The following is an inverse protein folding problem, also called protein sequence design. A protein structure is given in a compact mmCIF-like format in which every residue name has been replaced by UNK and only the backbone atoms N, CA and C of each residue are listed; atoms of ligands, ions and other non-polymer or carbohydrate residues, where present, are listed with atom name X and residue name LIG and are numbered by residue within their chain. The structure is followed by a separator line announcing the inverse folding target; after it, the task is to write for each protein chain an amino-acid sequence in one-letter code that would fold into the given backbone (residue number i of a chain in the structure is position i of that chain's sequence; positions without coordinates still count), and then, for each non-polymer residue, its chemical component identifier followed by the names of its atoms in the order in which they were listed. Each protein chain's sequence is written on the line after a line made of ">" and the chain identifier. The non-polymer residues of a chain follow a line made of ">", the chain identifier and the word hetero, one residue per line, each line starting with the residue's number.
data_IF_535880750953
#
_entry.id   IF_535880750953
#
_cell.length_a   1.000
_cell.length_b   1.000
_cell.length_c   1.000
_cell.angle_alpha   90.00
_cell.angle_beta   90.00
_cell.angle_gamma   90.00
#
_symmetry.space_group_name_H-M   'P 1'
#
loop_
_entity.id
_entity.type
_entity.pdbx_description
1 polymer ?
#
# COMPACT_ATOMS: atom_id res chain seq x y z
N UNK A 1 -34.97 13.78 -24.88
CA UNK A 1 -34.68 14.38 -25.87
C UNK A 1 -33.20 15.76 -25.99
N UNK A 2 -33.43 16.01 -25.16
CA UNK A 2 -33.01 17.30 -24.47
C UNK A 2 -31.18 16.80 -24.48
N UNK A 3 -30.82 15.76 -23.83
CA UNK A 3 -29.41 15.23 -24.10
C UNK A 3 -28.77 15.10 -25.33
N UNK A 4 -29.18 14.48 -26.15
CA UNK A 4 -28.49 14.03 -27.71
C UNK A 4 -28.38 15.29 -28.33
N UNK A 5 -29.35 16.34 -28.17
CA UNK A 5 -28.91 17.84 -28.63
C UNK A 5 -27.79 18.65 -27.84
N UNK A 6 -27.82 18.47 -26.98
CA UNK A 6 -26.59 19.14 -25.98
C UNK A 6 -25.39 18.46 -26.44
N UNK A 7 -25.02 16.85 -26.59
CA UNK A 7 -23.61 16.47 -27.00
C UNK A 7 -24.01 16.77 -28.45
N UNK A 8 -24.62 16.92 -29.56
CA UNK A 8 -24.12 17.83 -30.55
C UNK A 8 -23.43 18.60 -30.89
N UNK A 9 -24.32 19.66 -30.04
CA UNK A 9 -23.77 21.08 -29.58
C UNK A 9 -22.62 21.21 -29.05
N UNK A 10 -22.41 20.44 -27.91
CA UNK A 10 -20.71 20.60 -27.68
C UNK A 10 -19.73 20.13 -28.16
N UNK A 11 -19.90 18.58 -29.00
CA UNK A 11 -18.74 18.18 -29.70
C UNK A 11 -18.96 18.88 -30.70
N UNK A 12 -19.89 20.02 -31.79
CA UNK A 12 -19.40 20.72 -32.61
C UNK A 12 -18.10 21.99 -32.31
N UNK A 13 -18.82 22.65 -30.91
CA UNK A 13 -18.49 23.90 -30.59
C UNK A 13 -16.72 23.59 -29.98
N UNK A 14 -16.49 22.51 -28.96
CA UNK A 14 -15.15 21.18 -28.66
C UNK A 14 -15.02 20.09 -29.40
N UNK A 15 -14.19 19.82 -31.10
CA UNK A 15 -14.34 18.85 -31.49
C UNK A 15 -13.44 17.99 -31.04
N UNK A 16 -12.75 18.37 -29.75
CA UNK A 16 -12.08 17.41 -29.23
C UNK A 16 -12.71 16.51 -27.83
N UNK A 17 -13.83 17.01 -27.69
CA UNK A 17 -14.69 16.45 -26.90
C UNK A 17 -15.70 14.95 -27.53
N UNK A 18 -15.41 15.47 -28.52
CA UNK A 18 -16.28 14.19 -29.78
C UNK A 18 -15.91 12.61 -29.16
N UNK A 19 -14.83 12.31 -29.35
CA UNK A 19 -14.17 10.85 -28.18
C UNK A 19 -14.98 10.96 -27.21
N UNK A 20 -15.26 11.60 -25.98
CA UNK A 20 -15.54 11.85 -24.60
C UNK A 20 -17.14 11.59 -25.08
N UNK A 21 -17.74 12.11 -25.59
CA UNK A 21 -19.28 12.24 -26.18
C UNK A 21 -19.97 11.00 -26.62
N UNK A 22 -19.27 10.57 -27.39
CA UNK A 22 -19.13 9.14 -28.29
C UNK A 22 -19.34 7.46 -27.75
N UNK A 23 -19.97 7.95 -26.28
CA UNK A 23 -19.52 6.32 -25.60
C UNK A 23 -18.06 5.48 -25.78
N UNK A 24 -17.18 6.18 -26.82
CA UNK A 24 -16.04 5.20 -27.31
C UNK A 24 -15.12 5.19 -26.02
N UNK A 25 -14.85 6.12 -25.32
CA UNK A 25 -14.37 6.64 -24.36
C UNK A 25 -15.51 6.56 -22.78
N UNK A 26 -15.16 5.04 -22.95
CA UNK A 26 -15.19 5.15 -21.03
C UNK A 26 -14.35 5.60 -20.20
N UNK A 27 -15.63 6.80 -19.18
CA UNK A 27 -14.29 7.40 -18.63
C UNK A 27 -13.80 6.30 -17.61
N UNK A 28 -13.15 5.77 -17.74
CA UNK A 28 -12.25 4.80 -17.05
C UNK A 28 -11.26 5.49 -15.81
N UNK A 29 -10.71 6.66 -16.52
CA UNK A 29 -9.70 7.10 -15.74
C UNK A 29 -10.03 7.93 -14.08
N UNK A 30 -10.84 7.17 -13.42
CA UNK A 30 -11.29 7.38 -11.88
C UNK A 30 -11.83 6.07 -10.99
N UNK A 31 -11.19 4.89 -11.47
CA UNK A 31 -11.91 3.51 -10.79
C UNK A 31 -11.38 3.19 -9.74
N UNK A 32 -12.20 3.69 -8.13
CA UNK A 32 -11.86 2.59 -7.16
C UNK A 32 -12.15 1.31 -7.42
N UNK A 33 -11.12 0.68 -7.39
CA UNK A 33 -11.53 -0.80 -7.24
C UNK A 33 -11.05 -1.52 -5.73
N UNK A 34 -12.41 -2.42 -5.53
CA UNK A 34 -11.70 -3.19 -4.24
C UNK A 34 -12.12 -4.45 -4.67
N UNK A 35 -11.54 -5.89 -4.16
CA UNK A 35 -11.65 -6.94 -4.69
C UNK A 35 -11.21 -7.60 -3.12
N UNK A 36 -11.64 -8.29 -2.70
CA UNK A 36 -11.52 -9.16 -1.26
C UNK A 36 -10.63 -7.89 -0.37
N UNK A 37 -11.07 -6.58 0.14
CA UNK A 37 -10.42 -6.44 0.85
C UNK A 37 -11.38 -5.62 1.70
N UNK A 38 -10.29 -5.44 3.18
CA UNK A 38 -10.87 -5.10 4.69
C UNK A 38 -10.27 -4.00 5.03
N UNK A 39 -11.22 -3.23 5.62
CA UNK A 39 -10.56 -2.08 6.02
C UNK A 39 -11.33 -1.86 7.53
N UNK A 40 -10.28 -0.88 8.46
CA UNK A 40 -10.67 -0.31 9.53
C UNK A 40 -11.14 0.57 9.75
N UNK A 41 -11.61 0.45 11.11
CA UNK A 41 -12.61 2.14 11.10
C UNK A 41 -11.27 2.83 11.38
N UNK A 42 -11.59 4.34 10.63
CA UNK A 42 -11.23 5.72 10.70
C UNK A 42 -10.36 5.49 9.17
N UNK A 43 -10.22 4.57 8.36
CA UNK A 43 -9.20 4.42 7.49
C UNK A 43 -9.79 4.97 6.27
N UNK A 44 -8.82 5.75 5.44
CA UNK A 44 -9.39 6.72 4.71
C UNK A 44 -8.34 6.31 3.30
N UNK A 45 -8.80 6.36 2.20
CA UNK A 45 -7.95 6.37 0.98
C UNK A 45 -8.64 7.19 -0.02
N UNK A 46 -8.01 7.94 -0.34
CA UNK A 46 -7.93 9.07 -1.61
C UNK A 46 -7.89 8.77 -2.94
N UNK A 47 -9.07 8.95 -3.62
CA UNK A 47 -9.26 8.08 -4.83
C UNK A 47 -8.37 8.96 -6.00
N UNK A 48 -7.97 7.75 -7.07
CA UNK A 48 -8.17 6.50 -7.12
C UNK A 48 -7.76 5.94 -6.41
N UNK A 49 -8.01 4.47 -6.08
CA UNK A 49 -7.08 3.25 -5.92
C UNK A 49 -8.17 1.79 -6.48
N UNK A 50 -6.39 0.98 -6.18
CA UNK A 50 -7.26 -0.47 -6.77
C UNK A 50 -6.49 -0.87 -5.50
N UNK A 51 -6.70 -1.57 -4.26
CA UNK A 51 -6.77 -2.58 -3.43
C UNK A 51 -7.80 -4.23 -3.63
N UNK A 52 -7.13 -5.01 -4.08
CA UNK A 52 -7.07 -6.53 -4.09
C UNK A 52 -6.46 -7.38 -2.83
N UNK A 53 -7.37 -8.23 -2.54
CA UNK A 53 -6.78 -9.23 -1.93
C UNK A 53 -6.23 -8.80 -0.44
N UNK A 54 -6.58 -7.28 0.40
CA UNK A 54 -5.65 -6.96 1.45
C UNK A 54 -6.33 -6.61 2.49
N UNK A 55 -5.84 -5.93 3.44
CA UNK A 55 -6.61 -5.49 4.88
C UNK A 55 -5.82 -4.58 5.06
N UNK A 56 -6.34 -3.61 5.90
CA UNK A 56 -6.45 -1.70 5.64
C UNK A 56 -6.19 -2.01 7.62
N UNK A 57 -5.43 -1.90 8.27
CA UNK A 57 -5.85 -1.90 9.70
C UNK A 57 -6.64 -0.15 10.16
N UNK A 58 -6.90 0.08 11.51
CA UNK A 58 -7.54 1.51 12.05
C UNK A 58 -7.12 2.86 11.75
N UNK A 59 -7.33 3.93 11.26
CA UNK A 59 -6.68 4.95 11.65
C UNK A 59 -5.55 5.16 10.43
N UNK A 60 -5.53 4.28 9.12
CA UNK A 60 -4.52 4.50 8.65
C UNK A 60 -4.77 5.31 7.30
N UNK A 61 -4.22 6.08 6.85
CA UNK A 61 -4.22 7.06 5.59
C UNK A 61 -3.51 6.44 4.56
N UNK A 62 -4.23 6.45 3.51
CA UNK A 62 -3.63 6.37 1.88
C UNK A 62 -3.80 7.19 0.57
N UNK A 63 -3.29 7.88 0.68
CA UNK A 63 -2.73 9.12 -0.51
C UNK A 63 -3.38 8.19 -2.05
N UNK A 64 -3.80 9.13 -3.18
CA UNK A 64 -4.46 8.77 -4.29
C UNK A 64 -3.44 8.08 -5.29
N UNK A 65 -3.87 7.19 -5.84
CA UNK A 65 -3.49 6.71 -7.23
C UNK A 65 -2.47 5.48 -6.62
N UNK A 66 -2.78 4.43 -5.38
CA UNK A 66 -2.48 3.66 -4.46
C UNK A 66 -2.85 1.92 -5.39
N UNK A 67 -2.49 1.29 -5.82
CA UNK A 67 -2.22 -0.01 -6.63
C UNK A 67 -1.57 -0.85 -5.89
N UNK A 68 -2.44 -1.48 -4.50
CA UNK A 68 -2.03 -2.54 -3.43
C UNK A 68 -2.98 -3.73 -3.79
N UNK A 69 -2.11 -5.00 -3.95
CA UNK A 69 -2.42 -6.40 -3.68
C UNK A 69 -2.22 -7.44 -3.01
N UNK A 70 -2.30 -8.21 -2.40
CA UNK A 70 -1.90 -9.42 -1.24
C UNK A 70 -1.05 -8.59 -0.18
N UNK A 71 -1.71 -7.20 -0.23
CA UNK A 71 -0.74 -6.95 1.56
C UNK A 71 -1.41 -6.58 2.43
N UNK A 72 -1.19 -6.78 3.37
CA UNK A 72 -1.53 -6.53 5.04
C UNK A 72 -0.69 -4.94 5.53
N UNK A 73 -1.97 -4.34 5.42
CA UNK A 73 -1.28 -2.89 6.10
C UNK A 73 -1.85 -2.82 7.80
N UNK A 74 -1.00 -2.43 8.62
CA UNK A 74 -1.64 -2.15 10.37
C UNK A 74 -1.79 -1.16 10.41
N UNK A 75 -2.69 -0.44 11.86
CA UNK A 75 -2.80 0.58 12.05
C UNK A 75 -2.63 1.58 12.05
N UNK A 76 -2.81 2.76 12.04
CA UNK A 76 -2.46 4.59 12.22
C UNK A 76 -1.15 4.79 11.08
N UNK A 77 -1.22 3.88 10.08
CA UNK A 77 0.16 4.12 8.87
C UNK A 77 -0.25 5.20 8.01
N UNK A 78 0.88 5.85 7.37
CA UNK A 78 0.70 7.43 6.93
C UNK A 78 1.17 6.68 5.04
N UNK A 79 0.81 6.43 4.57
CA UNK A 79 0.65 6.33 3.04
C UNK A 79 0.88 7.53 2.04
N UNK A 80 1.78 8.08 1.38
CA UNK A 80 1.82 8.63 -0.06
C UNK A 80 1.15 8.39 -1.19
N UNK A 81 1.40 9.13 -2.57
CA UNK A 81 0.37 8.44 -3.43
C UNK A 81 1.24 7.50 -4.45
N UNK A 82 0.80 6.77 -5.16
CA UNK A 82 1.65 6.02 -6.12
C UNK A 82 2.42 5.13 -5.71
N UNK A 83 1.31 4.72 -3.87
CA UNK A 83 2.30 3.23 -3.75
C UNK A 83 1.95 2.04 -4.52
N UNK A 84 2.80 1.31 -4.92
CA UNK A 84 2.46 0.00 -5.56
C UNK A 84 3.40 -1.46 -4.81
N UNK A 85 2.27 -2.34 -4.77
CA UNK A 85 2.56 -3.62 -3.76
C UNK A 85 2.09 -4.85 -4.13
N UNK A 86 2.78 -5.89 -4.34
CA UNK A 86 1.63 -7.16 -4.34
C UNK A 86 1.19 -7.49 -6.19
N UNK A 87 2.25 -6.87 -6.98
CA UNK A 87 1.86 -6.94 -8.05
C UNK A 87 2.70 -8.64 -9.29
N UNK A 88 3.33 -9.38 -8.44
CA UNK A 88 4.04 -10.47 -8.60
C UNK A 88 5.54 -10.62 -8.87
N UNK A 89 5.89 -11.87 -9.17
CA UNK A 89 7.23 -12.32 -9.35
C UNK A 89 7.05 -13.01 -10.64
N UNK A 90 8.28 -12.86 -11.23
CA UNK A 90 8.64 -13.47 -12.57
C UNK A 90 9.76 -14.37 -12.14
N UNK A 91 9.63 -16.16 -12.52
CA UNK A 91 11.11 -16.46 -12.27
C UNK A 91 12.03 -16.00 -13.22
N UNK A 92 13.69 -15.96 -13.02
CA UNK A 92 14.67 -15.08 -14.05
C UNK A 92 15.73 -16.26 -14.19
N UNK A 93 15.53 -17.60 -13.81
CA UNK A 93 16.88 -18.71 -13.67
C UNK A 93 15.99 -20.27 -14.51
N UNK A 94 15.13 -19.72 -14.99
CA UNK A 94 14.68 -20.64 -15.85
C UNK A 94 14.55 -20.01 -17.97
N UNK A 95 13.98 -21.05 -18.28
CA UNK A 95 13.92 -20.35 -19.53
C UNK A 95 13.84 -19.51 -20.31
N UNK A 96 12.15 -18.95 -19.51
CA UNK A 96 11.43 -17.59 -20.13
C UNK A 96 11.24 -17.17 -19.23
N UNK A 97 10.89 -15.88 -18.71
CA UNK A 97 10.16 -15.43 -17.98
C UNK A 97 8.79 -15.16 -18.16
N UNK A 98 7.90 -15.39 -19.20
CA UNK A 98 6.75 -15.24 -19.94
C UNK A 98 5.90 -16.11 -18.82
N UNK A 99 4.94 -16.07 -18.41
CA UNK A 99 3.79 -16.90 -17.50
C UNK A 99 3.01 -17.86 -18.48
N UNK A 100 3.06 -17.52 -19.68
CA UNK A 100 2.75 -18.36 -20.54
C UNK A 100 3.59 -19.74 -20.58
N UNK A 101 4.65 -19.86 -19.92
CA UNK A 101 5.21 -20.97 -19.80
C UNK A 101 4.92 -22.06 -18.56
N UNK A 102 4.51 -21.17 -17.73
CA UNK A 102 4.87 -21.48 -16.37
C UNK A 102 3.55 -21.36 -15.37
N UNK A 103 2.61 -20.53 -16.10
CA UNK A 103 1.08 -19.81 -15.16
C UNK A 103 0.13 -20.48 -15.84
N UNK A 104 -1.09 -20.99 -15.34
CA UNK A 104 -2.31 -21.86 -15.27
C UNK A 104 -3.17 -20.12 -15.40
N UNK A 105 -2.55 -19.02 -15.09
CA UNK A 105 -3.56 -18.25 -14.77
C UNK A 105 -4.27 -17.01 -16.20
N UNK A 106 -3.54 -17.79 -17.44
CA UNK A 106 -3.84 -16.88 -19.24
C UNK A 106 -3.22 -15.73 -18.72
N UNK A 107 -2.37 -15.12 -18.14
CA UNK A 107 -2.29 -13.33 -18.20
C UNK A 107 -2.09 -12.63 -19.44
N UNK A 108 -1.55 -13.68 -20.51
CA UNK A 108 -1.86 -13.19 -21.78
C UNK A 108 -2.66 -13.91 -22.76
N UNK A 109 -3.88 -14.30 -21.97
CA UNK A 109 -5.18 -14.52 -22.63
C UNK A 109 -5.02 -16.45 -22.72
N UNK A 110 -3.92 -17.23 -23.25
CA UNK A 110 -3.64 -18.26 -22.89
C UNK A 110 -2.33 -19.24 -22.04
N UNK A 111 -1.87 -20.26 -22.61
CA UNK A 111 -0.81 -20.57 -21.63
C UNK A 111 -0.81 -22.04 -21.70
N UNK A 112 0.37 -22.92 -22.16
CA UNK A 112 0.69 -23.67 -22.49
C UNK A 112 1.13 -24.57 -20.97
N UNK A 113 1.55 -23.80 -19.71
CA UNK A 113 1.18 -24.51 -18.69
C UNK A 113 0.33 -25.31 -18.00
N UNK A 114 0.19 -26.49 -17.76
CA UNK A 114 -0.92 -27.68 -17.35
C UNK A 114 -1.16 -27.54 -16.03
N UNK A 115 -0.12 -26.93 -14.86
CA UNK A 115 -0.11 -26.81 -13.94
C UNK A 115 1.10 -25.47 -13.41
N UNK A 116 0.77 -24.73 -12.38
CA UNK A 116 1.79 -23.72 -12.06
C UNK A 116 3.32 -24.24 -11.80
N UNK A 117 4.21 -23.94 -12.09
CA UNK A 117 5.42 -24.39 -11.90
C UNK A 117 6.13 -22.87 -10.70
N UNK A 118 5.87 -22.22 -10.77
CA UNK A 118 6.26 -21.27 -9.98
C UNK A 118 5.45 -20.50 -9.11
N UNK A 119 5.91 -19.90 -7.93
CA UNK A 119 4.94 -19.15 -6.69
C UNK A 119 5.05 -17.66 -7.37
N UNK A 120 4.12 -17.06 -8.28
CA UNK A 120 3.94 -15.88 -8.74
C UNK A 120 3.68 -14.66 -8.16
N UNK A 121 3.23 -14.60 -6.15
CA UNK A 121 2.61 -13.75 -5.68
C UNK A 121 2.66 -14.43 -4.14
N UNK A 122 3.77 -13.37 -3.62
CA UNK A 122 4.04 -13.31 -2.08
C UNK A 122 3.30 -12.74 -1.04
N UNK A 123 2.64 -12.62 0.04
CA UNK A 123 2.30 -12.11 0.87
C UNK A 123 3.20 -10.60 1.45
N UNK A 124 2.25 -9.41 1.40
CA UNK A 124 3.36 -8.94 1.46
C UNK A 124 3.10 -8.12 3.60
N UNK A 125 3.97 -7.54 4.35
CA UNK A 125 3.05 -7.25 5.80
C UNK A 125 3.62 -5.94 6.02
N UNK A 126 3.09 -5.11 6.11
CA UNK A 126 3.47 -3.72 6.68
C UNK A 126 2.60 -3.23 8.22
N UNK A 127 3.68 -3.30 9.14
CA UNK A 127 3.38 -2.77 10.33
C UNK A 127 2.26 -1.88 10.87
N UNK A 128 2.17 -1.41 11.98
CA UNK A 128 1.61 -0.25 12.43
C UNK A 128 2.23 1.05 12.55
N UNK A 129 1.83 1.84 12.38
CA UNK A 129 2.64 3.40 12.92
C UNK A 129 3.37 3.35 11.44
N UNK A 130 3.08 2.87 10.30
CA UNK A 130 4.19 2.89 9.25
C UNK A 130 4.10 4.12 8.62
N UNK A 131 5.23 4.99 8.40
CA UNK A 131 5.04 6.11 7.09
C UNK A 131 5.59 5.28 5.97
N UNK A 132 5.41 5.55 4.69
CA UNK A 132 5.73 5.36 3.26
C UNK A 132 5.49 6.71 2.41
N UNK A 133 6.84 7.19 1.86
CA UNK A 133 6.45 8.40 1.25
C UNK A 133 6.12 8.35 -0.30
N UNK A 134 5.81 8.67 -1.23
CA UNK A 134 5.13 9.17 -2.41
C UNK A 134 6.10 8.15 -3.08
N UNK A 135 5.26 7.30 -4.30
CA UNK A 135 5.93 6.74 -5.20
C UNK A 135 6.84 5.05 -4.95
N UNK A 136 6.50 4.79 -3.37
CA UNK A 136 7.33 3.86 -3.57
C UNK A 136 7.05 2.09 -3.79
N UNK A 137 7.79 1.38 -4.15
CA UNK A 137 7.35 0.22 -4.98
C UNK A 137 7.67 -1.01 -3.87
N UNK A 138 6.81 -1.91 -3.70
CA UNK A 138 7.31 -2.84 -2.67
C UNK A 138 6.91 -4.50 -3.30
N UNK A 139 8.49 -5.12 -3.36
CA UNK A 139 8.11 -6.48 -3.91
C UNK A 139 7.72 -7.72 -3.04
N UNK A 140 6.69 -8.25 -3.31
CA UNK A 140 6.50 -9.48 -3.08
C UNK A 140 6.96 -10.16 -2.32
N UNK A 141 6.10 -10.37 -0.28
CA UNK A 141 7.27 -10.99 -0.01
C UNK A 141 8.04 -10.64 1.26
N UNK A 142 7.92 -9.20 0.83
CA UNK A 142 8.49 -8.04 1.46
C UNK A 142 7.82 -8.24 3.73
N UNK A 143 8.57 -7.66 4.72
CA UNK A 143 7.88 -7.54 5.49
C UNK A 143 8.42 -5.80 6.37
N UNK A 144 7.94 -5.43 6.02
CA UNK A 144 8.14 -3.74 7.14
C UNK A 144 7.69 -3.99 8.46
N UNK A 145 8.57 -3.78 9.21
CA UNK A 145 8.14 -3.68 10.56
C UNK A 145 7.53 -2.66 11.24
N UNK A 146 6.82 -2.08 12.61
CA UNK A 146 6.17 -1.19 13.04
C UNK A 146 6.96 -0.23 13.08
N UNK A 147 6.73 0.93 13.12
CA UNK A 147 7.03 2.03 13.12
C UNK A 147 8.03 2.98 12.27
N UNK A 148 8.24 1.45 11.10
CA UNK A 148 8.91 2.10 10.30
C UNK A 148 9.01 3.25 9.02
N UNK A 149 10.13 3.60 8.74
CA UNK A 149 9.77 4.61 7.72
C UNK A 149 10.37 4.44 6.13
N UNK A 150 9.63 4.68 5.33
CA UNK A 150 10.45 4.75 3.89
C UNK A 150 10.29 5.51 3.18
N UNK A 151 11.34 6.16 2.91
CA UNK A 151 11.40 7.75 2.29
C UNK A 151 10.74 7.17 0.73
N UNK A 152 10.25 8.22 0.02
CA UNK A 152 9.92 8.76 -1.01
C UNK A 152 10.69 8.22 -2.27
N UNK A 153 9.99 7.52 -3.00
CA UNK A 153 10.89 6.97 -4.55
C UNK A 153 11.83 5.88 -4.35
N UNK A 154 11.46 4.87 -3.49
CA UNK A 154 11.74 3.87 -3.02
C UNK A 154 11.39 2.73 -3.27
N UNK A 155 12.44 1.72 -3.82
CA UNK A 155 12.06 -0.01 -4.30
C UNK A 155 12.65 -0.72 -2.98
N UNK A 156 11.59 -1.27 -2.43
CA UNK A 156 12.03 -1.76 -1.16
C UNK A 156 11.56 -3.40 -1.19
N UNK A 157 13.46 -3.76 -1.54
CA UNK A 157 13.56 -5.11 -2.09
C UNK A 157 14.04 -6.05 -0.66
N UNK A 158 13.97 -5.62 0.12
CA UNK A 158 14.11 -6.79 1.62
C UNK A 158 13.35 -6.06 2.81
N UNK A 159 13.51 -6.58 3.78
CA UNK A 159 12.62 -6.33 4.87
C UNK A 159 12.97 -5.45 5.63
N UNK A 160 12.14 -4.62 6.15
CA UNK A 160 12.40 -3.50 7.33
C UNK A 160 11.70 -3.34 8.54
N UNK A 161 13.28 -3.32 9.47
CA UNK A 161 12.99 -3.58 10.36
C UNK A 161 12.55 -2.62 11.45
N UNK A 162 12.00 -3.17 12.46
CA UNK A 162 10.47 -2.33 13.21
C UNK A 162 11.11 -0.72 13.77
N UNK A 163 10.86 0.23 13.84
CA UNK A 163 11.57 2.03 14.33
C UNK A 163 12.21 2.29 12.85
N UNK A 164 12.84 1.47 11.54
CA UNK A 164 13.83 1.95 11.23
C UNK A 164 13.17 2.39 9.56
N UNK A 165 14.37 3.61 9.59
CA UNK A 165 14.27 4.54 8.72
C UNK A 165 15.46 4.08 7.35
N UNK A 166 14.45 3.94 6.74
CA UNK A 166 15.20 3.62 5.19
C UNK A 166 14.83 4.27 3.87
N UNK A 167 15.35 3.97 2.90
CA UNK A 167 15.07 4.51 1.67
C UNK A 167 16.27 4.28 0.45
N UNK A 168 16.15 4.48 -0.61
CA UNK A 168 16.91 3.95 -2.00
C UNK A 168 16.25 3.16 -2.59
N UNK A 169 16.89 3.19 -4.20
CA UNK A 169 16.55 2.06 -4.74
C UNK A 169 17.77 1.52 -5.31
N UNK A 170 18.55 0.25 -4.96
CA UNK A 170 18.16 -0.34 -3.96
C UNK A 170 17.83 0.33 -2.41
N UNK A 171 16.87 -0.14 -1.80
CA UNK A 171 16.91 0.25 -0.81
C UNK A 171 18.55 -0.02 0.72
N UNK A 172 17.82 1.07 1.20
CA UNK A 172 19.42 1.30 2.45
C UNK A 172 18.71 1.56 4.03
N UNK A 173 18.62 0.63 5.47
CA UNK A 173 18.60 0.91 6.52
C UNK A 173 19.72 2.28 6.49
N UNK A 174 19.30 3.26 6.80
CA UNK A 174 20.02 4.80 7.12
C UNK A 174 20.52 5.07 8.85
N UNK A 175 19.05 4.87 9.69
CA UNK A 175 19.05 4.94 11.02
C UNK A 175 17.73 4.16 11.77
N UNK A 176 17.78 4.57 13.16
CA UNK A 176 16.80 4.08 14.03
C UNK A 176 15.93 5.18 14.71
N UNK A 177 14.60 5.34 14.39
CA UNK A 177 13.85 6.14 15.01
C UNK A 177 13.98 6.41 16.47
N UNK A 178 14.44 5.24 17.88
CA UNK A 178 14.45 5.06 18.51
C UNK A 178 16.01 4.40 19.30
N UNK A 179 16.12 5.08 20.23
CA UNK A 179 17.00 3.74 21.52
C UNK A 179 16.95 2.36 20.86
N UNK A 180 17.34 1.31 21.17
CA UNK A 180 16.87 -0.13 21.25
C UNK A 180 16.21 -0.39 22.23
N UNK A 181 16.68 0.03 23.81
CA UNK A 181 15.44 -0.24 24.97
C UNK A 181 14.22 0.83 24.90
N UNK A 182 14.07 1.61 24.51
CA UNK A 182 12.78 2.16 23.39
C UNK A 182 11.81 1.20 22.80
N UNK A 183 12.85 0.77 21.80
CA UNK A 183 11.98 0.43 20.76
C UNK A 183 11.40 -1.00 21.29
N UNK A 184 12.19 -1.30 22.22
CA UNK A 184 11.88 -2.85 23.05
C UNK A 184 10.67 -3.06 23.94
N UNK A 185 10.60 -1.46 24.72
CA UNK A 185 9.43 -1.17 25.43
C UNK A 185 8.31 -0.60 24.52
N UNK A 186 8.75 0.17 23.34
CA UNK A 186 7.42 0.04 22.43
C UNK A 186 6.82 -0.45 21.98
N UNK A 187 6.97 -1.98 21.54
CA UNK A 187 6.75 -3.12 21.17
C UNK A 187 5.75 -3.80 22.16
N UNK A 188 6.52 -3.81 23.35
CA UNK A 188 5.41 -4.38 24.23
C UNK A 188 4.63 -3.90 24.37
N UNK A 189 4.71 -2.33 24.97
CA UNK A 189 3.81 -1.14 24.90
C UNK A 189 2.43 -1.58 23.84
N UNK A 190 2.20 -1.47 22.70
CA UNK A 190 2.12 -1.78 21.27
C UNK A 190 0.63 -0.68 21.42
N UNK A 191 0.84 0.41 21.83
CA UNK A 191 -0.23 1.41 21.79
C UNK A 191 -1.12 1.91 20.45
N UNK A 192 -0.94 1.13 19.45
CA UNK A 192 -1.84 0.78 18.34
C UNK A 192 -3.27 0.33 18.89
N UNK A 193 -2.80 -0.77 20.18
CA UNK A 193 -4.03 -1.60 20.48
C UNK A 193 -4.70 -0.65 21.52
N UNK A 194 -4.58 0.45 21.80
CA UNK A 194 -5.02 1.05 23.13
C UNK A 194 -6.70 1.32 22.65
N UNK A 195 -7.25 1.63 23.81
CA UNK A 195 -8.66 2.05 23.76
C UNK A 195 -8.66 3.65 23.63
N UNK A 196 -9.72 3.61 23.50
CA UNK A 196 -10.28 5.48 23.24
C UNK A 196 -9.64 6.49 24.83
N UNK A 197 -9.81 5.41 25.80
CA UNK A 197 -9.20 6.43 27.20
C UNK A 197 -7.75 6.66 26.99
N UNK A 198 -6.64 5.47 27.12
CA UNK A 198 -5.17 5.48 26.67
C UNK A 198 -4.97 6.19 25.37
N UNK A 199 -5.47 5.94 24.46
CA UNK A 199 -5.33 6.72 22.99
C UNK A 199 -4.82 8.16 23.36
N UNK A 200 -5.50 8.76 24.20
CA UNK A 200 -5.43 10.04 24.63
C UNK A 200 -3.66 10.46 24.65
N UNK A 201 -3.22 9.86 25.48
CA UNK A 201 -1.49 9.86 25.99
C UNK A 201 -0.60 10.01 24.93
N UNK A 202 -1.09 9.31 23.62
CA UNK A 202 0.05 9.19 22.65
C UNK A 202 -0.26 10.57 22.29
N UNK A 203 -1.48 11.31 22.09
CA UNK A 203 -1.40 12.95 21.71
C UNK A 203 -0.40 14.03 23.01
N UNK A 204 -1.15 13.47 24.66
CA UNK A 204 -0.47 14.12 25.32
C UNK A 204 1.16 14.14 25.77
N UNK A 205 1.65 12.64 25.39
CA UNK A 205 2.94 12.62 25.58
C UNK A 205 3.90 12.30 23.48
N UNK A 206 3.26 13.47 23.05
CA UNK A 206 3.31 13.01 21.50
C UNK A 206 5.36 13.41 21.52
N UNK A 207 5.97 14.00 22.05
CA UNK A 207 7.23 14.30 21.71
C UNK A 207 7.91 13.94 23.29
N UNK A 208 7.34 13.47 24.36
CA UNK A 208 7.87 13.18 25.34
C UNK A 208 8.40 11.42 25.59
N UNK A 209 8.85 11.12 24.38
CA UNK A 209 8.41 9.24 24.55
C UNK A 209 9.11 8.72 25.65
N UNK A 210 10.26 8.97 26.42
CA UNK A 210 10.76 8.78 27.41
C UNK A 210 9.16 8.76 28.85
N UNK A 211 8.87 9.70 28.59
CA UNK A 211 7.76 9.72 29.80
C UNK A 211 6.27 8.79 29.48
N UNK A 212 6.45 8.87 28.09
CA UNK A 212 5.01 8.00 27.46
C UNK A 212 5.64 6.43 28.33
N UNK A 213 6.52 6.08 28.01
CA UNK A 213 7.18 4.65 28.02
C UNK A 213 7.16 5.08 29.36
N UNK A 214 7.69 5.45 30.53
CA UNK A 214 7.36 5.37 31.98
C UNK A 214 6.09 5.02 32.37
N UNK A 215 5.20 5.59 31.87
CA UNK A 215 3.78 5.70 32.12
C UNK A 215 2.98 4.57 32.00
N UNK A 216 3.51 4.11 30.79
CA UNK A 216 2.83 2.45 30.28
C UNK A 216 3.55 0.98 30.15
N UNK A 217 4.99 1.34 30.74
CA UNK A 217 5.50 0.27 31.06
C UNK A 217 4.76 -0.37 32.22
N UNK A 218 4.17 -2.16 31.65
CA UNK A 218 4.29 -2.75 32.74
C UNK A 218 4.95 -3.57 33.65
N UNK A 219 4.61 -3.14 34.92
CA UNK A 219 5.64 -4.01 35.87
C UNK A 219 5.98 -5.80 35.23
#
# INVERSE_FOLDING_TARGET
>A
MVRKYFSKLLGFLVPELKPILSKQVTIKSFQNIKNNAKFGKLTNIVPPFKILESSIGDGTYISSNSQISKTQIGKFCSIGPNLISGWGIHPTDGLSTSPYFYSTAKQNGSTLALKNLYDERKPIVIGNDVFIGANVTILDGIRIGDGAVVGAGSVVSKDIPDFAIAYGNPISIKRMRFTEKQQNELKKIAWWNFDENAMKDVNTYFFEVEKFISKHRKS
#
